data_IF_074523783513
#
_entry.id   IF_074523783513
#
_cell.length_a   1.000
_cell.length_b   1.000
_cell.length_c   1.000
_cell.angle_alpha   90.00
_cell.angle_beta   90.00
_cell.angle_gamma   90.00
#
_symmetry.space_group_name_H-M   'P 1'
#
loop_
_entity.id
_entity.type
_entity.pdbx_description
1 polymer ?
#
# COMPACT_ATOMS: atom_id res chain seq x y z
N UNK A 1 32.59 61.30 -32.66
CA UNK A 1 33.24 61.19 -34.31
C UNK A 1 32.14 60.77 -34.87
N UNK A 2 31.59 61.54 -36.04
CA UNK A 2 30.92 60.73 -37.30
C UNK A 2 30.06 59.58 -36.88
N UNK A 3 28.32 59.72 -36.84
CA UNK A 3 27.79 60.64 -38.41
C UNK A 3 27.15 59.62 -39.29
N UNK A 4 26.07 59.17 -39.28
CA UNK A 4 24.86 59.44 -40.28
C UNK A 4 24.87 58.57 -41.15
N UNK A 5 23.63 58.12 -41.38
CA UNK A 5 22.41 58.72 -41.80
C UNK A 5 21.40 57.21 -42.40
N UNK A 6 20.14 57.46 -42.08
CA UNK A 6 18.41 57.57 -42.78
C UNK A 6 18.73 56.98 -44.33
N UNK A 7 18.44 56.30 -44.66
CA UNK A 7 16.74 56.26 -45.44
C UNK A 7 15.73 55.65 -45.70
N UNK A 8 14.48 56.02 -45.14
CA UNK A 8 13.06 56.08 -45.27
C UNK A 8 12.44 55.74 -46.87
N UNK A 9 11.85 54.86 -46.83
CA UNK A 9 10.62 54.36 -47.63
C UNK A 9 9.56 53.50 -47.29
N UNK A 10 8.37 53.33 -47.15
CA UNK A 10 7.40 54.16 -47.24
C UNK A 10 6.78 53.34 -48.39
N UNK A 11 5.65 52.43 -48.23
CA UNK A 11 4.45 52.41 -48.72
C UNK A 11 3.31 51.73 -48.16
N UNK A 12 2.46 52.34 -48.48
CA UNK A 12 0.77 52.24 -47.69
C UNK A 12 -0.08 51.12 -48.63
N UNK A 13 -0.94 50.47 -47.51
CA UNK A 13 -2.20 50.01 -47.86
C UNK A 13 -2.52 48.82 -47.61
N UNK A 14 -3.03 47.97 -46.94
CA UNK A 14 -4.64 47.78 -47.05
C UNK A 14 -5.13 47.56 -45.89
N UNK A 15 -6.01 48.41 -45.28
CA UNK A 15 -6.77 47.58 -44.09
C UNK A 15 -7.71 46.51 -44.50
N UNK A 16 -7.84 44.84 -44.01
CA UNK A 16 -8.99 44.46 -44.77
C UNK A 16 -9.42 44.29 -42.94
N UNK A 17 -10.30 44.45 -42.17
CA UNK A 17 -10.96 44.03 -41.21
C UNK A 17 -11.61 43.00 -41.46
N UNK A 18 -10.88 41.88 -40.58
CA UNK A 18 -11.60 40.00 -40.83
C UNK A 18 -11.79 40.18 -39.10
N UNK A 19 -12.95 40.53 -38.74
CA UNK A 19 -13.40 40.17 -37.09
C UNK A 19 -13.53 38.39 -37.52
N UNK A 20 -12.56 38.32 -36.68
CA UNK A 20 -12.42 36.84 -36.12
C UNK A 20 -13.31 36.73 -35.11
N UNK A 21 -14.32 35.80 -34.62
CA UNK A 21 -15.11 35.71 -33.78
C UNK A 21 -14.06 34.53 -32.65
N UNK A 22 -13.27 34.91 -31.94
CA UNK A 22 -13.18 33.70 -30.99
C UNK A 22 -13.83 33.41 -30.42
N UNK A 23 -14.59 31.93 -30.84
CA UNK A 23 -15.05 31.02 -29.81
C UNK A 23 -14.02 30.04 -29.41
N UNK A 24 -13.88 30.40 -27.92
CA UNK A 24 -12.63 29.45 -27.87
C UNK A 24 -13.73 28.03 -27.15
N UNK A 25 -13.82 27.22 -28.22
CA UNK A 25 -14.17 25.85 -27.56
C UNK A 25 -12.54 25.19 -27.48
N UNK A 26 -12.62 25.03 -26.34
CA UNK A 26 -11.45 24.24 -25.40
C UNK A 26 -11.99 22.54 -26.05
N UNK A 27 -11.54 22.08 -27.60
CA UNK A 27 -11.67 20.56 -27.60
C UNK A 27 -10.74 19.82 -27.20
N UNK A 28 -10.54 19.69 -25.98
CA UNK A 28 -9.51 18.43 -25.18
C UNK A 28 -9.64 17.48 -26.84
N UNK A 29 -8.39 17.64 -27.32
CA UNK A 29 -8.24 16.66 -28.56
C UNK A 29 -8.28 14.90 -27.66
N UNK A 30 -9.25 14.32 -28.06
CA UNK A 30 -9.57 13.20 -27.57
C UNK A 30 -8.25 12.35 -28.41
N UNK A 31 -7.83 11.68 -27.75
CA UNK A 31 -6.18 10.45 -28.38
C UNK A 31 -6.77 9.43 -28.54
N UNK A 32 -6.67 9.84 -30.02
CA UNK A 32 -7.05 7.90 -31.18
C UNK A 32 -6.53 6.77 -30.47
N UNK A 33 -7.56 6.09 -30.14
CA UNK A 33 -6.79 4.78 -29.41
C UNK A 33 -6.30 4.13 -30.66
N UNK A 34 -5.28 3.41 -30.42
CA UNK A 34 -4.60 2.44 -31.95
C UNK A 34 -4.11 1.34 -31.62
N UNK A 35 -5.14 1.04 -30.36
CA UNK A 35 -5.68 -0.18 -30.02
C UNK A 35 -6.71 -1.01 -30.34
N UNK A 36 -6.69 -2.30 -30.08
CA UNK A 36 -7.79 -3.01 -29.87
C UNK A 36 -7.92 -4.26 -28.47
N UNK A 37 -9.07 -4.65 -28.55
CA UNK A 37 -9.37 -5.32 -27.25
C UNK A 37 -8.22 -6.47 -27.33
N UNK A 38 -7.86 -7.06 -28.38
CA UNK A 38 -6.89 -8.22 -27.92
C UNK A 38 -5.15 -8.24 -29.05
N UNK A 39 -5.06 -6.99 -29.23
CA UNK A 39 -3.43 -6.33 -29.84
C UNK A 39 -3.62 -4.92 -29.18
N UNK A 40 -2.11 -4.51 -28.88
CA UNK A 40 -1.80 -3.33 -28.88
C UNK A 40 0.02 -3.92 -27.70
N UNK A 41 0.03 -2.47 -27.10
CA UNK A 41 1.15 -2.36 -26.21
C UNK A 41 0.68 -1.57 -24.95
N UNK A 42 1.21 -2.30 -23.81
CA UNK A 42 0.82 -1.71 -22.36
C UNK A 42 1.88 -1.58 -21.42
N UNK A 43 2.30 -0.65 -21.49
CA UNK A 43 3.12 0.02 -20.26
C UNK A 43 2.44 0.25 -18.80
N UNK A 44 3.03 -0.75 -18.13
CA UNK A 44 1.87 -0.33 -16.76
C UNK A 44 3.15 -0.52 -16.00
N UNK A 45 2.86 1.25 -15.12
CA UNK A 45 3.35 1.23 -13.83
C UNK A 45 2.78 0.76 -12.44
N UNK A 46 3.71 0.48 -11.58
CA UNK A 46 3.67 0.32 -10.27
C UNK A 46 4.67 0.43 -9.65
N UNK A 47 4.57 -0.38 -8.44
CA UNK A 47 5.67 -0.62 -7.16
C UNK A 47 5.61 -2.10 -6.56
N UNK A 48 4.17 -2.94 -6.62
CA UNK A 48 4.35 -4.22 -6.80
C UNK A 48 3.67 -4.95 -8.12
N UNK A 49 3.22 -6.13 -8.25
CA UNK A 49 4.03 -7.14 -7.10
C UNK A 49 5.65 -6.50 -8.23
N UNK A 50 6.90 -6.83 -7.37
CA UNK A 50 8.33 -7.40 -7.98
C UNK A 50 8.30 -8.47 -8.53
N UNK A 51 9.46 -8.85 -9.61
CA UNK A 51 9.99 -10.19 -10.17
C UNK A 51 10.10 -10.96 -8.90
N UNK A 52 9.37 -12.03 -8.89
CA UNK A 52 8.93 -12.83 -10.66
C UNK A 52 7.43 -13.02 -10.73
N UNK A 53 7.11 -12.32 -9.89
CA UNK A 53 5.53 -12.28 -9.77
C UNK A 53 4.71 -11.73 -10.68
N UNK A 54 5.14 -10.56 -11.27
CA UNK A 54 4.78 -9.31 -12.33
C UNK A 54 5.09 -10.33 -13.91
N UNK A 55 6.29 -11.11 -13.48
CA UNK A 55 6.78 -11.82 -14.47
C UNK A 55 5.76 -13.17 -14.85
N UNK A 56 5.10 -13.47 -14.25
CA UNK A 56 4.10 -15.00 -13.85
C UNK A 56 2.67 -13.99 -14.67
N UNK A 57 2.17 -12.85 -14.32
CA UNK A 57 1.11 -12.17 -14.60
C UNK A 57 1.00 -11.75 -16.70
N UNK A 58 2.05 -11.17 -16.56
CA UNK A 58 2.35 -11.24 -18.08
C UNK A 58 2.70 -12.21 -19.64
N UNK A 59 3.25 -13.63 -18.34
CA UNK A 59 3.26 -14.72 -18.99
C UNK A 59 2.18 -15.07 -18.93
N UNK A 60 1.12 -15.43 -17.86
CA UNK A 60 -0.38 -15.96 -18.22
C UNK A 60 -1.25 -15.41 -18.79
N UNK A 61 -1.17 -13.55 -19.00
CA UNK A 61 -1.81 -12.93 -19.77
C UNK A 61 -1.81 -13.44 -21.05
N UNK A 62 -0.30 -13.07 -21.18
CA UNK A 62 0.32 -13.35 -23.05
C UNK A 62 0.04 -14.92 -23.77
N UNK A 63 -0.20 -15.83 -23.05
CA UNK A 63 -1.40 -16.86 -23.48
C UNK A 63 -2.57 -17.03 -23.75
N UNK A 64 -3.82 -15.97 -23.06
CA UNK A 64 -4.99 -15.60 -23.71
C UNK A 64 -4.92 -14.39 -24.51
N UNK A 65 -4.09 -13.51 -24.72
CA UNK A 65 -4.04 -11.97 -25.19
C UNK A 65 -2.20 -12.25 -25.89
N UNK A 66 -1.97 -13.08 -26.76
CA UNK A 66 -0.70 -12.97 -27.34
C UNK A 66 -0.13 -11.96 -28.10
N UNK A 67 -1.26 -10.76 -29.10
CA UNK A 67 -0.89 -9.83 -29.62
C UNK A 67 -1.00 -8.75 -28.67
N UNK A 68 -0.92 -8.72 -27.28
CA UNK A 68 -1.15 -7.79 -26.27
C UNK A 68 0.42 -7.99 -25.67
N UNK A 69 1.09 -6.48 -26.21
CA UNK A 69 2.67 -6.99 -25.08
C UNK A 69 2.33 -6.03 -24.30
N UNK A 70 2.80 -6.44 -22.85
CA UNK A 70 2.86 -5.66 -21.85
C UNK A 70 3.99 -5.55 -21.12
N UNK A 71 4.73 -4.59 -20.63
CA UNK A 71 6.15 -3.81 -20.55
C UNK A 71 5.20 -3.23 -18.92
N UNK A 72 6.39 -3.63 -17.88
CA UNK A 72 6.12 -3.40 -16.40
C UNK A 72 7.14 -2.71 -16.37
N UNK A 73 6.89 -1.27 -15.55
CA UNK A 73 8.03 0.04 -15.12
C UNK A 73 7.69 -0.04 -13.34
N UNK A 74 8.93 -0.75 -13.17
CA UNK A 74 8.62 -0.84 -11.54
C UNK A 74 9.53 0.64 -11.30
N UNK A 75 8.66 1.40 -10.01
CA UNK A 75 8.98 2.81 -9.22
C UNK A 75 8.85 2.31 -7.11
N UNK A 76 9.81 2.70 -7.03
CA UNK A 76 9.63 2.40 -5.43
C UNK A 76 8.45 3.11 -5.22
N UNK A 77 7.99 3.07 -4.33
CA UNK A 77 6.47 3.13 -3.36
C UNK A 77 6.48 4.48 -2.84
N UNK A 78 7.32 5.43 -2.45
CA UNK A 78 8.05 6.25 -1.80
C UNK A 78 8.42 7.46 -3.42
N UNK A 79 8.38 7.27 -4.44
CA UNK A 79 8.84 7.74 -5.54
C UNK A 79 7.53 7.56 -6.23
N UNK A 80 6.64 7.04 -6.14
CA UNK A 80 5.61 6.55 -7.03
C UNK A 80 4.78 7.98 -7.83
N UNK A 81 4.13 8.65 -6.58
CA UNK A 81 3.42 10.00 -6.83
C UNK A 81 4.21 10.71 -7.69
N UNK A 82 5.35 11.11 -7.22
CA UNK A 82 6.58 11.69 -7.69
C UNK A 82 6.23 11.78 -9.19
N UNK A 83 7.05 10.32 -9.61
CA UNK A 83 7.47 9.94 -11.45
C UNK A 83 5.65 9.69 -12.14
N UNK A 84 4.65 9.31 -11.50
CA UNK A 84 3.25 9.39 -12.03
C UNK A 84 2.73 10.29 -12.65
N UNK A 85 2.60 11.00 -11.56
CA UNK A 85 2.16 12.73 -11.90
C UNK A 85 2.44 13.22 -13.34
N UNK A 86 3.83 13.46 -13.76
CA UNK A 86 4.24 14.29 -15.17
C UNK A 86 4.05 13.23 -16.26
N UNK A 87 4.13 12.07 -15.73
CA UNK A 87 4.18 11.00 -16.66
C UNK A 87 2.58 11.27 -17.74
N UNK A 88 1.36 11.17 -16.51
CA UNK A 88 0.11 11.10 -16.82
C UNK A 88 -0.14 12.74 -17.90
N UNK A 89 0.52 13.59 -16.89
CA UNK A 89 0.12 14.70 -17.40
C UNK A 89 0.36 15.33 -18.75
N UNK A 90 1.54 14.52 -18.81
CA UNK A 90 1.96 14.94 -20.20
C UNK A 90 1.90 13.67 -21.44
N UNK A 91 0.61 12.28 -20.94
CA UNK A 91 0.50 11.85 -21.98
C UNK A 91 1.37 11.19 -22.11
N UNK A 92 2.51 10.62 -21.85
CA UNK A 92 3.42 9.64 -22.40
C UNK A 92 3.93 8.83 -21.29
N UNK A 93 3.91 7.16 -22.00
CA UNK A 93 4.55 6.13 -21.31
C UNK A 93 3.71 5.37 -20.11
N UNK A 94 2.43 5.93 -20.02
CA UNK A 94 1.72 4.96 -19.47
C UNK A 94 0.43 4.73 -19.72
N UNK A 95 0.14 3.62 -20.25
CA UNK A 95 -1.75 2.72 -20.76
C UNK A 95 -1.67 2.38 -19.01
N UNK A 96 -1.20 1.49 -18.06
CA UNK A 96 -2.30 1.26 -17.02
C UNK A 96 -1.07 1.93 -15.85
N UNK A 97 -1.70 2.05 -14.73
CA UNK A 97 -0.78 2.18 -13.55
C UNK A 97 -2.02 2.11 -12.77
N UNK A 98 -0.88 1.51 -11.23
CA UNK A 98 -1.47 1.15 -9.95
C UNK A 98 -1.62 2.34 -9.17
N UNK A 99 -2.95 2.07 -8.27
CA UNK A 99 -3.27 3.09 -7.17
C UNK A 99 -3.68 2.25 -6.08
N UNK A 100 -3.36 2.83 -5.11
CA UNK A 100 -3.94 2.52 -3.46
C UNK A 100 -4.71 3.12 -3.10
N UNK A 101 -5.40 2.86 -1.92
CA UNK A 101 -6.52 3.59 -0.96
C UNK A 101 -5.92 4.49 -0.90
N UNK A 102 -7.09 5.87 -0.42
CA UNK A 102 -6.67 6.80 -0.34
C UNK A 102 -6.22 8.23 -1.01
N UNK A 103 -5.58 8.78 -0.64
CA UNK A 103 -5.42 10.32 -1.14
C UNK A 103 -3.50 10.01 -2.25
N UNK A 104 -2.59 8.72 -1.44
CA UNK A 104 -1.42 8.56 -2.06
C UNK A 104 -1.52 7.81 -3.30
N UNK A 105 -0.61 7.34 -4.09
CA UNK A 105 -0.36 6.58 -4.45
C UNK A 105 -0.80 6.02 -5.93
N UNK A 106 -1.21 7.55 -6.91
CA UNK A 106 -1.85 7.43 -8.30
C UNK A 106 -3.37 7.71 -7.46
N UNK A 107 -3.64 7.83 -6.06
CA UNK A 107 -5.21 8.25 -6.09
C UNK A 107 -5.45 9.88 -6.03
N UNK A 108 -4.43 10.56 -6.28
CA UNK A 108 -5.06 12.00 -6.50
C UNK A 108 -5.26 11.73 -8.05
N UNK A 109 -4.51 11.44 -9.17
CA UNK A 109 -4.22 11.36 -10.55
C UNK A 109 -6.09 10.48 -10.53
N UNK A 110 -6.42 9.42 -10.36
CA UNK A 110 -7.42 9.23 -10.21
C UNK A 110 -8.99 10.11 -9.64
N UNK A 111 -8.88 10.81 -8.95
CA UNK A 111 -9.78 11.81 -8.58
C UNK A 111 -9.56 12.73 -9.40
N UNK A 112 -8.39 13.21 -10.06
CA UNK A 112 -8.34 14.38 -10.59
C UNK A 112 -8.66 13.76 -11.78
N UNK A 113 -9.59 12.76 -12.24
CA UNK A 113 -10.11 12.52 -13.91
C UNK A 113 -9.09 11.98 -14.75
N UNK A 114 -8.01 11.30 -14.24
CA UNK A 114 -6.95 11.13 -15.10
C UNK A 114 -6.96 9.40 -15.44
N UNK A 115 -8.04 8.75 -15.08
CA UNK A 115 -8.58 7.57 -15.44
C UNK A 115 -9.96 7.29 -16.21
N UNK A 116 -9.66 6.10 -16.86
CA UNK A 116 -11.19 6.20 -17.51
C UNK A 116 -12.18 5.25 -16.49
N UNK A 117 -13.54 5.43 -16.98
CA UNK A 117 -14.19 4.24 -16.42
C UNK A 117 -14.26 2.51 -16.71
N UNK A 118 -13.89 2.24 -15.92
CA UNK A 118 -13.46 0.79 -15.98
C UNK A 118 -15.62 -0.09 -15.56
N UNK A 119 -16.14 0.20 -15.27
CA UNK A 119 -17.24 -0.22 -15.00
C UNK A 119 -17.97 -1.21 -16.10
N UNK A 120 -18.32 -0.75 -17.68
CA UNK A 120 -19.00 -1.72 -18.41
C UNK A 120 -17.99 -2.83 -18.54
N UNK A 121 -16.99 -2.96 -18.84
CA UNK A 121 -15.25 -3.78 -19.03
C UNK A 121 -15.55 -4.79 -17.99
N UNK A 122 -15.87 -4.68 -16.93
CA UNK A 122 -16.09 -5.36 -15.36
C UNK A 122 -16.95 -6.40 -15.20
N UNK A 123 -18.12 -5.32 -15.80
CA UNK A 123 -19.55 -5.82 -16.13
C UNK A 123 -19.62 -7.00 -17.33
N UNK A 124 -19.07 -6.54 -18.17
CA UNK A 124 -18.93 -7.53 -19.62
C UNK A 124 -17.56 -8.66 -18.79
N UNK A 125 -16.93 -8.35 -18.46
CA UNK A 125 -15.75 -10.01 -17.55
C UNK A 125 -16.81 -10.82 -16.79
N UNK A 126 -17.50 -9.94 -15.20
CA UNK A 126 -17.76 -10.30 -14.66
C UNK A 126 -19.79 -11.03 -14.63
N UNK A 127 -20.03 -9.96 -15.31
CA UNK A 127 -21.84 -9.93 -15.49
C UNK A 127 -22.11 -9.04 -14.66
N UNK A 128 -23.43 -8.57 -14.84
CA UNK A 128 -23.88 -7.48 -13.75
C UNK A 128 -23.58 -8.15 -12.28
N UNK A 129 -23.49 -9.16 -11.27
CA UNK A 129 -23.54 -9.38 -10.07
C UNK A 129 -22.16 -9.48 -9.95
N UNK A 130 -21.29 -8.51 -10.72
CA UNK A 130 -19.69 -8.33 -10.49
C UNK A 130 -19.59 -8.15 -9.17
N UNK A 131 -20.27 -7.46 -8.30
CA UNK A 131 -19.93 -6.61 -7.00
C UNK A 131 -20.12 -7.75 -5.82
N UNK A 132 -20.86 -8.98 -6.22
CA UNK A 132 -20.96 -10.13 -5.02
C UNK A 132 -19.62 -11.18 -5.51
N UNK A 133 -18.98 -10.94 -6.47
CA UNK A 133 -17.55 -11.64 -6.94
C UNK A 133 -16.60 -11.65 -6.23
N UNK A 134 -16.63 -9.78 -6.01
CA UNK A 134 -15.45 -9.24 -6.12
C UNK A 134 -15.37 -8.63 -4.58
N UNK A 135 -13.97 -8.71 -3.88
CA UNK A 135 -14.30 -7.85 -2.41
C UNK A 135 -14.77 -6.91 -2.26
N UNK A 136 -15.82 -6.25 -1.58
CA UNK A 136 -16.39 -5.03 -1.50
C UNK A 136 -15.48 -3.88 -1.87
N UNK A 137 -14.05 -3.73 -0.99
CA UNK A 137 -12.91 -3.05 -1.32
C UNK A 137 -12.34 -2.86 -2.24
N UNK A 138 -12.09 -3.46 -3.12
CA UNK A 138 -11.26 -3.85 -4.86
C UNK A 138 -12.91 -2.78 -5.23
N UNK A 139 -13.50 -2.56 -4.78
CA UNK A 139 -15.00 -1.80 -5.58
C UNK A 139 -15.04 -0.07 -5.23
N UNK A 140 -15.39 -0.36 -4.21
CA UNK A 140 -15.61 0.87 -3.05
C UNK A 140 -14.51 2.04 -2.83
N UNK A 141 -13.80 1.32 -2.82
CA UNK A 141 -12.69 2.54 -3.06
C UNK A 141 -12.00 3.32 -3.88
N UNK A 142 -12.53 2.41 -5.14
CA UNK A 142 -12.06 3.30 -6.46
C UNK A 142 -13.46 3.57 -7.54
N UNK A 143 -14.42 3.58 -6.70
CA UNK A 143 -15.65 4.43 -7.20
C UNK A 143 -15.77 5.63 -7.14
N UNK A 144 -15.38 6.54 -7.53
CA UNK A 144 -15.68 8.00 -7.96
C UNK A 144 -16.70 8.58 -8.62
N UNK A 145 -17.52 9.51 -8.07
CA UNK A 145 -18.68 9.98 -8.82
C UNK A 145 -19.31 9.13 -9.60
N UNK A 146 -19.80 7.15 -8.77
CA UNK A 146 -20.36 6.39 -9.12
C UNK A 146 -19.47 5.55 -10.48
N UNK A 147 -18.06 5.98 -10.64
CA UNK A 147 -17.50 5.30 -12.21
C UNK A 147 -16.60 4.18 -11.31
N UNK A 148 -16.28 3.15 -11.66
CA UNK A 148 -15.17 2.47 -11.10
C UNK A 148 -13.97 2.89 -12.09
N UNK A 149 -12.83 3.88 -10.94
CA UNK A 149 -11.79 4.35 -11.91
C UNK A 149 -10.54 3.19 -12.02
N UNK A 150 -10.26 2.17 -11.04
CA UNK A 150 -9.30 1.60 -11.19
C UNK A 150 -10.09 0.12 -10.59
N UNK A 151 -9.08 -1.07 -11.17
CA UNK A 151 -9.75 -1.98 -10.17
C UNK A 151 -9.21 -2.50 -9.18
N UNK A 152 -9.78 -3.31 -8.33
CA UNK A 152 -8.66 -4.03 -7.05
C UNK A 152 -7.80 -4.86 -7.79
N UNK A 153 -7.16 -5.07 -7.45
CA UNK A 153 -6.23 -6.33 -7.60
C UNK A 153 -6.14 -7.17 -6.22
N UNK A 154 -5.96 -6.96 -5.13
CA UNK A 154 -5.46 -7.38 -4.03
C UNK A 154 -5.83 -6.65 -2.97
N UNK A 155 -6.08 -6.65 -1.52
CA UNK A 155 -6.01 -6.49 -0.60
C UNK A 155 -4.87 -6.55 0.73
N UNK A 156 -4.46 -5.65 1.36
CA UNK A 156 -3.24 -5.98 2.16
C UNK A 156 -3.88 -5.88 3.97
N UNK A 157 -3.47 -6.42 4.59
CA UNK A 157 -3.67 -6.36 6.23
C UNK A 157 -2.95 -5.97 7.12
N UNK A 158 -3.16 -5.35 8.08
CA UNK A 158 -2.38 -5.08 9.64
C UNK A 158 -2.55 -5.13 10.79
N UNK A 159 -1.88 -5.23 12.00
CA UNK A 159 -2.49 -5.25 13.30
C UNK A 159 -1.64 -7.01 13.94
N UNK A 160 -0.49 -7.25 13.36
CA UNK A 160 0.04 -8.05 13.70
C UNK A 160 1.79 -7.76 13.41
N UNK A 161 2.49 -8.81 14.14
CA UNK A 161 3.92 -8.90 14.33
C UNK A 161 4.38 -10.16 13.60
N UNK A 162 5.28 -10.04 12.98
CA UNK A 162 6.40 -11.58 12.46
C UNK A 162 7.36 -12.03 13.56
N UNK A 163 7.54 -13.14 13.42
CA UNK A 163 8.45 -13.49 14.64
C UNK A 163 9.22 -14.64 13.97
N UNK A 164 10.58 -14.23 14.13
CA UNK A 164 12.09 -15.99 13.75
C UNK A 164 11.50 -16.84 14.89
N UNK A 165 10.91 -18.41 14.20
CA UNK A 165 10.69 -19.13 15.05
C UNK A 165 11.82 -19.64 15.74
N UNK A 166 12.65 -19.91 14.46
CA UNK A 166 14.20 -20.63 15.34
C UNK A 166 14.93 -19.92 16.31
N UNK A 167 14.72 -18.35 16.30
CA UNK A 167 15.88 -17.19 17.29
C UNK A 167 14.71 -18.01 18.90
N UNK A 168 13.49 -17.46 18.62
CA UNK A 168 12.56 -18.39 19.98
C UNK A 168 12.99 -19.56 20.54
N UNK A 169 12.90 -20.27 19.64
CA UNK A 169 12.84 -21.68 20.03
C UNK A 169 14.45 -22.02 20.64
N UNK A 170 15.43 -20.98 20.18
CA UNK A 170 16.86 -21.20 20.21
C UNK A 170 17.32 -20.84 21.68
N UNK A 171 16.80 -19.52 22.03
CA UNK A 171 16.95 -18.81 23.05
C UNK A 171 15.93 -18.99 24.13
N UNK A 172 15.16 -20.03 23.96
CA UNK A 172 13.86 -20.28 24.56
C UNK A 172 13.13 -19.64 25.21
N UNK A 173 12.83 -18.34 24.29
CA UNK A 173 12.23 -17.39 24.57
C UNK A 173 10.29 -17.61 24.03
N UNK A 174 9.25 -16.95 25.59
CA UNK A 174 8.08 -17.49 25.11
C UNK A 174 7.79 -16.15 23.85
N UNK A 175 6.74 -16.90 23.32
CA UNK A 175 6.27 -15.74 22.32
C UNK A 175 5.06 -14.92 23.20
N UNK A 176 5.28 -13.39 22.97
CA UNK A 176 4.64 -12.39 23.95
C UNK A 176 3.36 -11.66 23.61
N UNK A 177 2.41 -12.12 24.77
CA UNK A 177 1.09 -11.71 24.87
C UNK A 177 0.71 -10.37 25.33
N UNK A 178 1.50 -9.83 26.30
CA UNK A 178 1.28 -8.90 26.77
C UNK A 178 2.68 -7.89 26.63
N UNK A 179 2.38 -6.39 27.58
CA UNK A 179 3.18 -5.31 27.22
C UNK A 179 4.58 -5.94 27.96
N UNK A 180 4.38 -6.43 29.00
CA UNK A 180 5.75 -7.30 29.99
C UNK A 180 5.99 -8.54 29.23
N UNK A 181 5.76 -9.11 28.81
CA UNK A 181 6.14 -10.44 28.37
C UNK A 181 6.98 -10.18 27.10
N UNK A 182 6.51 -8.63 26.08
CA UNK A 182 7.07 -7.99 24.87
C UNK A 182 8.59 -7.87 25.54
N UNK A 183 8.35 -6.78 25.96
CA UNK A 183 9.49 -6.52 27.30
C UNK A 183 10.47 -7.35 27.47
N UNK A 184 10.14 -8.11 28.28
CA UNK A 184 11.00 -9.29 28.68
C UNK A 184 11.56 -10.21 27.46
N UNK A 185 11.26 -10.59 26.52
CA UNK A 185 11.58 -10.99 25.32
C UNK A 185 12.43 -10.29 24.71
N UNK A 186 12.21 -8.71 24.47
CA UNK A 186 13.46 -8.05 23.81
C UNK A 186 14.52 -8.39 24.50
N UNK A 187 14.91 -8.24 26.21
CA UNK A 187 15.64 -7.83 27.07
C UNK A 187 16.47 -9.27 26.72
N UNK A 188 15.83 -10.44 26.57
CA UNK A 188 16.77 -11.89 26.59
C UNK A 188 17.17 -11.80 25.09
N UNK A 189 16.59 -11.42 23.91
CA UNK A 189 17.45 -11.56 22.49
C UNK A 189 18.64 -10.23 22.73
N UNK A 190 18.13 -9.10 22.95
CA UNK A 190 19.38 -8.20 23.75
C UNK A 190 20.42 -8.49 24.55
N UNK A 191 20.62 -8.99 25.24
CA UNK A 191 21.47 -9.88 26.18
C UNK A 191 21.96 -10.81 25.12
N UNK A 192 21.85 -11.42 23.89
CA UNK A 192 22.41 -12.15 22.90
C UNK A 192 22.75 -11.22 22.02
N UNK A 193 23.01 -10.08 22.19
CA UNK A 193 22.82 -9.31 20.47
C UNK A 193 22.10 -9.18 19.24
N UNK A 194 21.01 -9.37 19.80
CA UNK A 194 19.51 -9.32 18.63
C UNK A 194 18.64 -8.18 18.67
N UNK A 195 17.84 -7.75 18.70
CA UNK A 195 16.73 -7.00 18.79
C UNK A 195 15.91 -7.55 18.71
N UNK A 196 14.89 -7.37 19.72
CA UNK A 196 13.87 -8.07 20.10
C UNK A 196 12.87 -7.96 18.93
N UNK A 197 12.78 -6.65 18.96
CA UNK A 197 11.72 -6.31 18.01
C UNK A 197 12.55 -5.02 17.04
N UNK A 198 11.80 -4.65 15.86
CA UNK A 198 12.45 -3.84 15.02
C UNK A 198 11.31 -3.33 13.85
N UNK A 199 11.28 -1.94 14.04
CA UNK A 199 10.46 -0.99 13.60
C UNK A 199 11.07 0.02 12.33
N UNK A 200 10.68 0.50 11.14
CA UNK A 200 11.51 1.55 10.63
C UNK A 200 10.86 2.70 10.82
N UNK A 201 10.56 3.67 12.17
CA UNK A 201 9.99 4.37 12.57
C UNK A 201 10.37 5.61 11.87
N UNK A 202 11.26 5.88 11.28
CA UNK A 202 12.03 6.78 10.16
C UNK A 202 11.08 7.27 8.70
N UNK A 203 10.43 6.09 8.52
CA UNK A 203 8.57 5.69 7.67
C UNK A 203 7.03 5.89 8.40
N UNK A 204 6.75 6.45 8.14
CA UNK A 204 5.39 7.81 9.24
C UNK A 204 4.73 6.44 8.48
N UNK A 205 4.30 5.96 7.55
CA UNK A 205 3.14 5.19 7.47
C UNK A 205 2.86 3.92 8.31
N UNK A 206 4.10 3.37 8.41
CA UNK A 206 4.45 1.99 9.67
C UNK A 206 4.03 2.47 10.97
N UNK A 207 4.49 3.93 11.39
CA UNK A 207 3.99 4.26 12.81
C UNK A 207 2.88 4.02 13.12
N UNK A 208 1.75 4.40 11.79
CA UNK A 208 0.31 4.68 12.21
C UNK A 208 0.05 3.32 11.98
N UNK A 209 0.34 2.46 11.41
CA UNK A 209 -0.39 0.88 11.86
C UNK A 209 0.07 0.15 13.06
N UNK A 210 0.93 0.38 13.62
CA UNK A 210 1.63 0.37 14.70
C UNK A 210 0.83 1.31 16.01
N UNK A 211 -0.09 2.37 15.65
CA UNK A 211 -0.70 3.13 16.42
C UNK A 211 -1.77 2.46 16.29
N UNK A 212 -2.46 2.21 15.41
CA UNK A 212 -3.98 1.24 15.27
C UNK A 212 -3.95 0.48 15.79
N UNK A 213 -3.10 -0.11 15.48
CA UNK A 213 -3.13 -1.66 16.47
C UNK A 213 -3.18 -1.23 18.19
N UNK A 214 -2.36 -0.29 18.75
CA UNK A 214 -1.95 0.04 20.15
C UNK A 214 -3.76 0.53 20.39
N UNK A 215 -4.56 1.44 19.43
CA UNK A 215 -5.90 2.23 19.81
C UNK A 215 -6.49 1.21 20.00
N UNK A 216 -6.95 0.01 18.44
CA UNK A 216 -7.55 -1.40 19.35
C UNK A 216 -7.60 -1.58 20.25
N UNK A 217 -6.15 -2.56 20.68
CA UNK A 217 -5.93 -2.44 22.39
C UNK A 217 -6.91 -1.88 23.34
N UNK A 218 -6.15 -0.66 23.41
CA UNK A 218 -7.63 0.14 23.93
C UNK A 218 -8.80 0.45 24.07
N UNK A 219 -9.25 0.37 22.67
CA UNK A 219 -10.77 0.43 22.26
C UNK A 219 -10.88 -0.07 21.14
N UNK A 220 -11.52 -0.97 20.84
CA UNK A 220 -11.89 -1.68 19.62
C UNK A 220 -12.51 -0.99 18.54
N UNK A 221 -12.02 -0.16 17.45
CA UNK A 221 -12.43 0.27 16.67
C UNK A 221 -12.02 2.12 16.92
N UNK A 222 -11.63 2.10 17.89
CA UNK A 222 -11.43 3.65 18.13
C UNK A 222 -10.48 4.01 17.43
N UNK A 223 -9.80 3.82 16.57
CA UNK A 223 -9.04 4.34 15.85
C UNK A 223 -9.80 5.24 14.46
N UNK A 224 -10.49 3.92 13.64
CA UNK A 224 -11.49 3.94 12.41
C UNK A 224 -12.28 5.10 13.00
N UNK A 225 -12.85 4.83 14.16
CA UNK A 225 -13.97 6.15 14.13
C UNK A 225 -13.48 7.63 14.89
N UNK A 226 -12.21 7.47 15.31
CA UNK A 226 -11.63 8.88 15.33
C UNK A 226 -11.38 9.44 13.89
N UNK A 227 -10.71 8.42 12.63
CA UNK A 227 -10.71 8.98 11.77
C UNK A 227 -11.86 9.16 10.56
N UNK A 228 -13.14 9.04 11.30
CA UNK A 228 -14.44 9.50 10.40
C UNK A 228 -14.86 10.68 11.27
N UNK A 229 -14.44 10.76 12.63
CA UNK A 229 -15.17 11.93 13.60
C UNK A 229 -16.39 11.65 14.14
N UNK A 230 -16.46 10.35 14.35
CA UNK A 230 -17.48 9.67 15.24
C UNK A 230 -16.82 9.60 16.85
N UNK A 231 -15.54 9.55 17.23
CA UNK A 231 -15.16 9.93 18.55
C UNK A 231 -13.17 11.40 18.01
N UNK A 232 -13.57 12.16 19.27
CA UNK A 232 -12.64 13.18 18.69
C UNK A 232 -11.25 12.62 19.04
N UNK A 233 -10.49 12.90 18.57
CA UNK A 233 -8.71 12.52 18.46
C UNK A 233 -8.38 12.89 20.11
N UNK A 234 -9.08 13.62 21.17
CA UNK A 234 -9.07 14.62 22.54
C UNK A 234 -9.71 13.50 23.20
N UNK A 235 -10.18 12.29 22.75
CA UNK A 235 -10.63 10.87 24.07
C UNK A 235 -9.16 10.32 24.96
N UNK A 236 -10.09 10.47 25.89
CA UNK A 236 -9.12 9.43 26.40
C UNK A 236 -8.01 8.14 26.10
N UNK A 237 -9.18 7.26 25.11
CA UNK A 237 -8.32 5.89 24.69
C UNK A 237 -7.87 6.23 23.17
N UNK A 238 -7.57 7.60 22.94
CA UNK A 238 -6.53 7.88 21.72
C UNK A 238 -5.24 8.44 22.92
N UNK A 239 -5.98 9.20 23.73
CA UNK A 239 -4.67 9.87 24.27
C UNK A 239 -3.75 8.65 24.89
N UNK A 240 -4.91 7.89 25.73
CA UNK A 240 -3.77 6.77 25.86
C UNK A 240 -2.98 5.62 25.12
N UNK A 241 -3.84 5.68 23.69
CA UNK A 241 -3.25 4.93 23.03
C UNK A 241 -1.70 5.46 22.40
N UNK A 242 -1.40 7.18 22.59
CA UNK A 242 -0.69 7.96 22.47
C UNK A 242 0.94 7.66 23.33
N UNK A 243 -0.05 7.57 24.42
CA UNK A 243 1.15 7.48 26.02
C UNK A 243 1.88 5.76 26.02
N UNK A 244 0.76 4.75 25.23
CA UNK A 244 1.66 3.63 24.76
C UNK A 244 2.42 3.08 23.97
N UNK A 245 1.99 4.13 23.10
CA UNK A 245 3.30 4.33 21.77
C UNK A 245 4.31 4.62 22.65
N UNK A 246 4.18 5.76 23.07
CA UNK A 246 5.50 6.05 24.00
C UNK A 246 5.97 5.21 24.38
N UNK A 247 5.60 4.98 25.17
CA UNK A 247 6.38 3.55 25.92
C UNK A 247 7.12 2.35 24.94
N UNK A 248 6.63 2.31 24.11
CA UNK A 248 7.55 1.45 23.35
C UNK A 248 8.35 1.72 22.93
N UNK A 249 9.08 3.16 22.76
CA UNK A 249 10.46 3.65 23.01
C UNK A 249 11.12 3.88 24.61
N UNK A 250 10.54 4.15 25.49
CA UNK A 250 10.90 4.88 26.53
C UNK A 250 11.21 3.64 27.63
N UNK A 251 11.00 2.33 27.18
CA UNK A 251 10.95 0.95 28.09
C UNK A 251 11.93 0.21 26.85
N UNK A 252 12.69 0.14 26.18
CA UNK A 252 13.04 -0.72 25.21
C UNK A 252 12.84 -1.43 24.57
N UNK A 253 11.13 -1.73 23.67
CA UNK A 253 10.94 -2.60 23.33
C UNK A 253 10.80 -1.84 21.73
N UNK A 254 10.88 -0.78 21.21
CA UNK A 254 11.34 -0.45 20.31
C UNK A 254 12.91 -0.26 19.88
N UNK A 255 13.59 -0.35 18.62
CA UNK A 255 14.84 -0.84 18.84
C UNK A 255 15.27 0.82 18.98
N UNK A 256 16.35 0.83 19.41
CA UNK A 256 17.65 2.18 19.57
C UNK A 256 17.36 2.78 18.01
N UNK A 257 17.02 4.09 17.83
CA UNK A 257 17.32 4.61 17.01
C UNK A 257 16.33 4.33 15.35
N UNK A 258 15.38 3.63 16.21
CA UNK A 258 13.92 3.20 15.16
C UNK A 258 13.33 4.82 14.24
N UNK A 259 13.63 5.79 14.90
CA UNK A 259 13.20 7.24 14.30
C UNK A 259 14.13 7.36 12.60
N UNK A 260 15.13 7.19 12.94
CA UNK A 260 16.20 7.31 11.82
C UNK A 260 16.21 5.97 10.70
N UNK A 261 15.80 4.88 10.81
CA UNK A 261 15.51 3.71 10.03
C UNK A 261 14.09 4.03 9.34
N UNK A 262 14.73 3.52 8.06
CA UNK A 262 13.27 3.11 7.01
C UNK A 262 12.63 1.73 7.54
N UNK A 263 11.32 1.24 6.72
CA UNK A 263 11.02 0.06 7.00
C UNK A 263 11.50 -0.90 6.56
N UNK A 264 12.04 -0.50 5.17
CA UNK A 264 12.40 -0.57 4.05
C UNK A 264 13.30 0.26 3.31
N UNK A 265 14.93 -0.38 3.45
CA UNK A 265 15.07 -1.35 3.73
C UNK A 265 15.91 -2.10 5.02
N UNK A 266 15.58 -0.83 6.08
CA UNK A 266 16.88 -0.86 7.22
C UNK A 266 16.23 -2.17 8.29
N UNK A 267 14.79 -1.75 8.82
CA UNK A 267 14.25 -2.75 9.46
C UNK A 267 14.32 -4.57 8.87
N UNK A 268 13.47 -4.23 7.66
CA UNK A 268 13.60 -5.32 6.70
C UNK A 268 15.14 -6.54 6.88
N UNK A 269 15.67 -5.61 6.28
CA UNK A 269 16.99 -6.02 6.53
C UNK A 269 17.43 -6.90 7.84
N UNK A 270 17.74 -6.03 9.04
CA UNK A 270 17.44 -6.84 10.52
C UNK A 270 16.85 -7.66 10.53
N UNK A 271 15.82 -7.56 9.76
CA UNK A 271 14.78 -8.94 10.31
C UNK A 271 14.97 -10.33 9.25
N UNK A 272 15.17 -9.58 8.19
CA UNK A 272 15.70 -11.09 7.05
C UNK A 272 17.34 -11.60 6.70
N UNK A 273 17.89 -10.70 8.20
CA UNK A 273 19.60 -11.20 8.11
C UNK A 273 19.90 -11.69 9.74
N UNK A 274 18.45 -12.20 10.21
CA UNK A 274 18.15 -12.95 11.62
C UNK A 274 18.85 -11.98 12.67
N UNK A 275 18.97 -10.81 12.31
CA UNK A 275 19.40 -9.62 13.35
C UNK A 275 18.63 -9.29 14.83
N UNK A 276 17.16 -9.51 14.14
CA UNK A 276 16.18 -9.18 14.89
C UNK A 276 14.89 -10.35 14.69
N UNK A 277 14.17 -10.31 16.12
CA UNK A 277 13.75 -11.76 16.37
C UNK A 277 11.96 -11.41 16.24
N UNK A 278 11.48 -10.13 15.96
CA UNK A 278 10.50 -9.39 15.61
C UNK A 278 10.43 -8.29 14.49
N UNK A 279 9.83 -8.00 13.85
CA UNK A 279 9.58 -7.25 13.13
C UNK A 279 7.81 -6.90 13.06
N UNK A 280 7.17 -5.36 12.79
CA UNK A 280 6.21 -4.80 12.40
C UNK A 280 5.92 -5.00 11.08
N UNK A 281 4.83 -5.74 10.46
CA UNK A 281 4.78 -6.03 8.67
C UNK A 281 3.33 -6.89 9.07
N UNK A 282 2.49 -6.17 8.10
CA UNK A 282 1.01 -6.57 7.42
C UNK A 282 1.30 -7.47 6.83
N UNK A 283 -0.10 -8.25 5.92
CA UNK A 283 0.27 -9.59 5.58
C UNK A 283 0.99 -9.97 4.15
N UNK A 284 1.06 -8.56 3.34
CA UNK A 284 2.17 -8.74 2.39
C UNK A 284 3.10 -9.62 2.83
N UNK A 285 3.94 -9.34 4.36
CA UNK A 285 5.30 -10.16 4.53
C UNK A 285 5.01 -11.64 4.37
N UNK A 286 3.51 -12.14 4.16
CA UNK A 286 3.55 -13.91 3.92
C UNK A 286 4.34 -14.26 2.75
N UNK A 287 4.35 -13.27 1.62
CA UNK A 287 5.16 -14.08 0.88
C UNK A 287 6.71 -14.44 0.63
N UNK A 288 7.03 -14.20 1.95
CA UNK A 288 8.56 -14.15 2.75
C UNK A 288 8.41 -15.58 2.98
N UNK A 289 7.39 -16.26 3.53
CA UNK A 289 7.22 -17.71 4.08
C UNK A 289 7.02 -18.82 2.59
N UNK A 290 7.53 -18.30 1.76
CA UNK A 290 7.90 -18.81 0.23
C UNK A 290 8.91 -19.27 0.20
N UNK A 291 9.87 -20.48 -0.12
CA UNK A 291 11.29 -20.57 0.08
C UNK A 291 11.99 -19.47 -0.61
N UNK A 292 11.65 -19.57 -2.09
CA UNK A 292 12.16 -18.53 -3.37
C UNK A 292 12.16 -17.10 -3.01
N UNK A 293 11.25 -16.74 -2.22
CA UNK A 293 10.81 -15.11 -1.51
C UNK A 293 11.61 -14.87 -0.73
N UNK A 294 11.65 -15.76 0.59
CA UNK A 294 12.89 -15.69 1.31
C UNK A 294 14.51 -15.79 1.24
N UNK A 295 14.45 -16.24 0.38
CA UNK A 295 16.05 -16.42 -0.33
C UNK A 295 16.47 -15.20 -0.93
N UNK A 296 15.70 -14.53 -1.58
CA UNK A 296 15.82 -13.49 -2.42
C UNK A 296 15.44 -12.16 -1.77
N UNK A 297 14.85 -12.30 -0.33
CA UNK A 297 14.74 -11.35 0.84
C UNK A 297 16.12 -11.40 1.60
N UNK A 298 16.83 -12.36 2.05
CA UNK A 298 17.71 -12.44 2.85
C UNK A 298 19.13 -12.00 1.87
N UNK A 299 19.12 -12.27 0.72
CA UNK A 299 20.61 -12.14 -0.57
C UNK A 299 19.93 -10.75 -0.56
N UNK A 300 18.86 -9.82 -0.37
CA UNK A 300 18.77 -8.33 -0.55
C UNK A 300 18.96 -7.53 0.32
N UNK A 301 19.26 -8.55 1.81
CA UNK A 301 19.76 -8.06 2.60
C UNK A 301 21.07 -8.22 3.57
N UNK A 302 21.82 -8.34 1.96
CA UNK A 302 23.29 -8.70 2.21
C UNK A 302 23.66 -10.09 3.19
N UNK A 303 22.82 -10.59 3.61
CA UNK A 303 23.11 -12.14 4.62
C UNK A 303 23.16 -13.17 3.40
N UNK A 304 24.17 -14.02 4.00
CA UNK A 304 24.18 -15.52 3.81
C UNK A 304 23.47 -16.59 4.62
N UNK A 305 22.14 -16.00 5.68
CA UNK A 305 21.49 -17.18 6.41
C UNK A 305 20.75 -17.65 5.59
N UNK A 306 20.49 -18.99 5.87
CA UNK A 306 19.50 -19.69 5.42
C UNK A 306 18.18 -19.42 5.84
N UNK A 307 16.94 -19.50 4.73
CA UNK A 307 15.76 -19.52 5.06
C UNK A 307 15.16 -20.47 6.37
N UNK A 308 14.56 -19.72 7.21
CA UNK A 308 14.03 -19.76 8.12
C UNK A 308 12.67 -19.42 8.77
N UNK A 309 12.00 -20.27 9.70
CA UNK A 309 10.22 -20.30 9.98
C UNK A 309 9.88 -19.02 10.47
N UNK A 310 9.52 -18.46 9.74
CA UNK A 310 9.07 -17.14 9.90
C UNK A 310 7.22 -17.43 10.64
N UNK A 311 6.45 -16.55 11.63
CA UNK A 311 4.72 -16.70 11.46
C UNK A 311 4.39 -15.33 12.52
N UNK A 312 3.14 -15.65 11.68
CA UNK A 312 2.93 -14.49 12.66
C UNK A 312 2.00 -14.41 13.94
N UNK A 313 1.91 -13.81 14.87
CA UNK A 313 1.80 -13.50 15.96
C UNK A 313 0.60 -12.47 16.32
N UNK A 314 -0.50 -12.11 16.86
CA UNK A 314 -1.27 -11.11 17.20
C UNK A 314 -0.39 -10.12 17.52
N UNK A 315 -0.75 -9.11 18.20
CA UNK A 315 0.24 -7.44 18.35
C UNK A 315 -0.40 -7.98 19.81
N UNK A 316 0.76 -7.94 20.98
CA UNK A 316 0.52 -8.11 21.62
C UNK A 316 -0.86 -6.91 22.78
N UNK A 317 -1.39 -7.51 23.72
CA UNK A 317 -1.81 -6.84 24.57
C UNK A 317 -1.07 -5.71 25.15
N UNK A 318 -1.22 -4.36 24.47
CA UNK A 318 -0.25 -3.93 25.65
C UNK A 318 -0.90 -2.26 26.17
N UNK A 319 -2.09 -2.30 25.89
CA UNK A 319 -2.78 -2.05 27.16
C UNK A 319 -3.56 -2.77 28.31
N UNK A 320 -3.79 -4.28 28.77
CA UNK A 320 -4.16 -4.80 29.53
C UNK A 320 -5.53 -4.94 29.76
N UNK A 321 -6.19 -4.89 28.41
CA UNK A 321 -7.51 -4.80 28.00
C UNK A 321 -8.23 -6.28 28.04
N UNK A 322 -7.25 -6.95 27.36
CA UNK A 322 -7.89 -8.49 26.52
C UNK A 322 -8.24 -8.15 25.05
N UNK A 323 -8.05 -6.80 24.51
CA UNK A 323 -8.43 -6.88 23.38
C UNK A 323 -7.01 -7.28 22.24
N UNK A 324 -7.03 -7.91 21.54
CA UNK A 324 -6.26 -8.72 20.71
C UNK A 324 -6.21 -9.20 19.42
N UNK A 325 -5.43 -8.98 18.26
CA UNK A 325 -6.01 -9.47 17.08
C UNK A 325 -7.20 -8.46 16.63
N UNK A 326 -7.00 -7.21 16.68
CA UNK A 326 -7.45 -6.69 15.69
C UNK A 326 -6.69 -6.43 14.44
N UNK A 327 -7.50 -6.45 13.58
CA UNK A 327 -6.99 -6.98 11.74
C UNK A 327 -7.55 -5.13 11.31
N UNK A 328 -6.50 -4.52 10.50
CA UNK A 328 -7.67 -3.53 9.67
C UNK A 328 -6.97 -3.62 8.27
N UNK A 329 -7.05 -3.65 7.44
CA UNK A 329 -6.82 -3.36 6.23
C UNK A 329 -7.38 -2.52 5.04
N UNK A 330 -6.81 -2.54 3.89
CA UNK A 330 -6.85 -1.72 2.68
C UNK A 330 -6.62 -2.31 1.18
N UNK A 331 -6.85 -2.33 0.08
CA UNK A 331 -6.70 -2.17 -0.85
C UNK A 331 -5.04 -1.60 -1.16
N UNK A 332 -4.57 -2.79 -1.33
CA UNK A 332 -2.97 -2.53 -1.55
C UNK A 332 -2.58 -1.90 -2.71
N UNK A 333 -3.05 -2.44 -4.07
CA UNK A 333 -3.30 -2.01 -5.28
C UNK A 333 -4.40 -2.17 -5.99
N UNK A 334 -4.87 -0.91 -6.75
CA UNK A 334 -5.36 -1.19 -7.90
C UNK A 334 -4.67 -1.17 -9.45
N UNK A 335 -5.85 -1.60 -10.54
CA UNK A 335 -5.22 -0.79 -11.96
C UNK A 335 -6.08 -0.42 -12.33
N UNK A 336 -5.49 1.09 -12.94
CA UNK A 336 -6.35 1.87 -13.59
C UNK A 336 -5.79 2.16 -14.97
N UNK A 337 -6.58 2.72 -15.76
CA UNK A 337 -5.97 2.77 -17.16
C UNK A 337 -6.32 4.42 -17.40
N UNK A 338 -5.14 4.57 -17.89
CA UNK A 338 -5.00 6.44 -18.41
C UNK A 338 -6.19 6.79 -19.27
N UNK A 339 -6.52 7.95 -19.13
CA UNK A 339 -7.08 8.41 -19.69
C UNK A 339 -6.56 9.73 -21.38
N UNK A 340 -5.18 9.64 -21.20
CA UNK A 340 -4.67 9.83 -22.42
C UNK A 340 -3.72 8.82 -22.90
N UNK A 341 -4.02 7.32 -22.65
CA UNK A 341 -3.48 6.45 -23.06
C UNK A 341 -4.09 6.09 -24.69
N UNK A 342 -3.10 6.07 -26.06
CA UNK A 342 -2.94 5.39 -27.34
C UNK A 342 -3.43 4.20 -27.25
N UNK A 343 -3.49 2.99 -26.04
CA UNK A 343 -3.62 1.98 -26.19
C UNK A 343 -4.84 1.75 -24.74
N UNK A 344 -5.89 2.34 -24.79
CA UNK A 344 -6.91 2.16 -23.90
C UNK A 344 -7.66 0.94 -23.76
N UNK A 345 -8.08 0.22 -25.17
CA UNK A 345 -8.34 -1.19 -25.17
C UNK A 345 -7.84 -2.18 -24.60
N UNK A 346 -6.49 -2.29 -25.03
CA UNK A 346 -5.58 -3.39 -24.71
C UNK A 346 -5.18 -3.52 -23.34
N UNK A 347 -4.97 -2.04 -22.79
CA UNK A 347 -4.86 -1.49 -21.43
C UNK A 347 -6.36 -2.04 -20.30
N UNK A 348 -7.24 -1.64 -21.09
CA UNK A 348 -8.60 -2.18 -19.99
C UNK A 348 -8.71 -3.48 -20.11
N UNK A 349 -7.98 -4.20 -21.34
CA UNK A 349 -8.16 -5.79 -21.28
C UNK A 349 -7.48 -6.49 -20.29
N UNK A 350 -6.35 -5.64 -20.10
CA UNK A 350 -4.84 -5.86 -19.19
C UNK A 350 -5.63 -5.51 -17.89
N UNK A 351 -5.83 -4.90 -17.60
CA UNK A 351 -6.46 -4.07 -15.83
C UNK A 351 -7.40 -4.96 -15.81
N UNK A 352 -8.90 -5.26 -16.59
CA UNK A 352 -9.85 -6.40 -16.06
C UNK A 352 -8.62 -7.25 -15.90
N UNK A 353 -8.45 -8.34 -16.80
CA UNK A 353 -7.94 -9.35 -16.46
C UNK A 353 -6.82 -9.22 -15.39
N UNK A 354 -6.24 -8.85 -14.49
CA UNK A 354 -6.10 -8.68 -13.58
C UNK A 354 -6.66 -8.54 -12.34
N UNK A 355 -7.42 -8.22 -12.61
CA UNK A 355 -8.53 -8.12 -11.24
C UNK A 355 -10.06 -9.25 -11.45
N UNK A 356 -10.40 -9.57 -12.26
CA UNK A 356 -11.29 -10.44 -12.43
C UNK A 356 -10.84 -11.74 -13.23
N UNK A 357 -9.51 -12.19 -13.43
CA UNK A 357 -9.33 -13.32 -14.20
C UNK A 357 -9.02 -14.65 -12.75
N UNK A 358 -9.65 -15.53 -13.38
CA UNK A 358 -9.19 -16.67 -12.38
C UNK A 358 -7.75 -16.83 -12.46
N UNK A 359 -6.99 -17.12 -13.55
CA UNK A 359 -6.13 -17.35 -13.64
C UNK A 359 -5.04 -15.91 -13.11
N UNK A 360 -5.20 -15.07 -13.46
CA UNK A 360 -4.34 -14.06 -12.94
C UNK A 360 -4.79 -14.05 -11.31
N UNK A 361 -5.94 -13.88 -10.42
CA UNK A 361 -5.88 -13.83 -9.40
C UNK A 361 -5.63 -15.24 -8.72
N UNK A 362 -5.33 -16.12 -9.38
CA UNK A 362 -4.92 -17.41 -8.39
C UNK A 362 -3.38 -17.33 -8.38
N UNK A 363 -2.10 -16.61 -9.26
CA UNK A 363 -0.82 -16.29 -9.09
C UNK A 363 -1.62 -14.88 -7.81
N UNK A 364 -1.65 -14.13 -7.66
CA UNK A 364 -1.90 -13.34 -6.80
C UNK A 364 -2.15 -14.42 -5.05
N UNK A 365 -2.98 -15.17 -5.53
CA UNK A 365 -3.27 -16.15 -4.12
C UNK A 365 -2.36 -16.98 -3.77
N UNK A 366 -1.89 -17.56 -4.49
CA UNK A 366 -0.42 -18.67 -4.24
C UNK A 366 0.83 -17.63 -4.18
N UNK A 367 0.78 -16.72 -4.20
CA UNK A 367 2.24 -15.53 -4.07
C UNK A 367 2.07 -15.36 -2.84
N UNK A 368 1.15 -15.08 -2.04
CA UNK A 368 0.82 -14.74 -0.87
C UNK A 368 0.89 -13.57 0.09
N UNK A 369 1.40 -12.60 -1.17
CA UNK A 369 1.60 -11.14 -1.05
C UNK A 369 -0.07 -10.24 -0.86
N UNK A 370 -0.59 -10.37 -1.30
CA UNK A 370 -2.23 -9.75 -0.95
C UNK A 370 -3.48 -10.59 -0.76
N UNK A 371 -4.62 -10.32 -0.55
CA UNK A 371 -5.52 -11.00 -0.53
C UNK A 371 -6.31 -10.96 -2.07
N UNK A 372 -6.73 -12.15 -2.75
CA UNK A 372 -7.30 -11.49 -4.05
C UNK A 372 -8.55 -10.97 -4.27
N UNK A 373 -8.93 -9.81 -4.58
CA UNK A 373 -9.83 -9.51 -5.25
C UNK A 373 -10.94 -10.53 -5.66
N UNK A 374 -10.51 -11.46 -6.25
CA UNK A 374 -11.74 -12.62 -6.91
C UNK A 374 -12.20 -13.48 -5.56
N UNK A 375 -12.96 -13.05 -5.09
CA UNK A 375 -13.41 -13.88 -3.70
C UNK A 375 -12.71 -15.93 -4.29
N UNK A 376 -13.21 -16.21 -4.89
CA UNK A 376 -13.22 -17.47 -5.77
C UNK A 376 -11.80 -17.69 -5.78
N UNK A 377 -10.92 -16.70 -5.87
CA UNK A 377 -9.44 -17.28 -5.82
C UNK A 377 -8.40 -17.60 -4.15
N UNK A 378 -8.11 -18.28 -4.38
CA UNK A 378 -7.66 -18.63 -3.00
C UNK A 378 -6.44 -19.70 -2.99
N UNK A 379 -5.47 -19.03 -1.93
CA UNK A 379 -3.92 -20.29 -2.61
C UNK A 379 -4.55 -21.75 -2.08
N UNK A 380 -3.73 -22.29 -3.67
CA UNK A 380 -3.78 -23.64 -3.88
C UNK A 380 -2.58 -23.93 -2.63
N UNK A 381 -2.91 -24.36 -1.72
CA UNK A 381 -2.40 -24.83 -0.63
C UNK A 381 -1.66 -26.33 -0.67
N UNK A 382 -2.21 -27.03 -1.33
CA UNK A 382 -1.72 -28.47 -1.98
C UNK A 382 -0.30 -28.17 -2.85
N UNK A 383 -0.23 -27.15 -3.31
CA UNK A 383 0.84 -26.42 -4.12
C UNK A 383 1.90 -25.52 -3.87
N UNK A 384 1.38 -24.84 -2.99
CA UNK A 384 1.98 -23.69 -2.34
C UNK A 384 2.75 -24.15 -0.82
N UNK A 385 4.37 -23.94 -1.64
CA UNK A 385 5.54 -24.55 -0.29
C UNK A 385 5.72 -23.82 0.12
N UNK A 386 5.65 -23.46 1.61
CA UNK A 386 6.36 -23.00 2.87
C UNK A 386 7.78 -23.42 3.07
N UNK A 387 8.26 -22.51 3.58
CA UNK A 387 9.86 -22.84 4.10
C UNK A 387 9.46 -23.92 5.46
N UNK A 388 8.90 -23.90 6.18
CA UNK A 388 8.45 -25.42 7.13
C UNK A 388 6.86 -25.04 7.08
N UNK A 389 6.50 -26.44 6.41
CA UNK A 389 4.80 -26.07 5.97
C UNK A 389 4.54 -26.88 7.95
N UNK A 390 5.09 -27.66 8.10
CA UNK A 390 4.66 -28.53 9.33
C UNK A 390 4.50 -27.24 10.69
N UNK A 391 5.11 -26.39 10.84
CA UNK A 391 4.87 -24.96 11.67
C UNK A 391 4.41 -23.98 11.41
N UNK A 392 4.19 -23.66 9.55
CA UNK A 392 3.50 -22.67 9.34
C UNK A 392 2.28 -22.77 8.29
N UNK A 393 1.43 -23.92 7.86
CA UNK A 393 1.03 -23.70 7.01
C UNK A 393 -0.83 -23.57 7.98
N UNK A 394 -1.08 -23.90 8.95
CA UNK A 394 -1.84 -24.00 9.58
C UNK A 394 -2.39 -22.15 10.28
N UNK A 395 -1.60 -21.96 10.55
CA UNK A 395 -1.36 -20.55 11.10
C UNK A 395 -1.62 -19.66 10.48
N UNK A 396 -0.47 -19.71 8.91
CA UNK A 396 -0.92 -18.55 8.00
C UNK A 396 -2.18 -19.12 7.22
N UNK A 397 -2.38 -20.21 6.59
CA UNK A 397 -4.11 -19.87 6.58
C UNK A 397 -4.91 -19.22 7.62
N UNK A 398 -4.94 -19.69 8.91
CA UNK A 398 -5.82 -18.90 9.95
C UNK A 398 -5.58 -17.72 10.07
N UNK A 399 -4.30 -16.93 9.91
CA UNK A 399 -3.92 -15.56 9.39
C UNK A 399 -4.10 -15.00 8.51
N UNK A 400 -4.53 -15.34 6.77
CA UNK A 400 -5.08 -15.08 6.36
C UNK A 400 -6.66 -15.10 6.30
N UNK A 401 -7.32 -15.94 7.08
CA UNK A 401 -8.79 -16.33 7.14
C UNK A 401 -9.29 -14.91 8.03
N UNK A 402 -8.67 -14.80 9.31
CA UNK A 402 -8.24 -13.87 10.50
C UNK A 402 -8.55 -12.32 9.59
N UNK A 403 -7.92 -12.33 8.80
CA UNK A 403 -7.53 -11.01 8.07
C UNK A 403 -8.49 -10.77 7.01
N UNK A 404 -9.00 -11.88 6.45
CA UNK A 404 -10.47 -11.29 5.61
C UNK A 404 -11.68 -11.29 6.28
N UNK A 405 -11.58 -11.74 7.36
CA UNK A 405 -12.76 -11.30 8.06
C UNK A 405 -12.60 -10.03 9.14
N UNK A 406 -11.71 -9.15 9.11
CA UNK A 406 -11.58 -8.21 9.56
C UNK A 406 -12.64 -7.14 9.99
N UNK A 407 -13.54 -7.00 9.22
CA UNK A 407 -14.99 -6.19 9.08
C UNK A 407 -14.40 -4.84 8.06
N UNK A 408 -15.10 -3.52 8.72
CA UNK A 408 -14.92 -2.60 8.51
C UNK A 408 -14.01 -2.09 9.12
N UNK A 409 -12.91 -2.05 8.99
CA UNK A 409 -11.31 -1.45 10.03
C UNK A 409 -10.60 -1.17 8.56
N UNK A 410 -10.86 -0.20 8.33
CA UNK A 410 -9.65 0.66 6.96
C UNK A 410 -8.18 0.81 7.50
N UNK A 411 -7.18 0.49 6.78
CA UNK A 411 -5.96 0.92 7.27
C UNK A 411 -5.59 2.42 7.20
N UNK A 412 -6.13 3.48 6.17
CA UNK A 412 -6.01 4.40 5.39
C UNK A 412 -7.05 4.77 4.67
N UNK A 413 -7.77 4.45 4.35
CA UNK A 413 -9.02 4.51 3.65
C UNK A 413 -9.67 5.30 4.67
N UNK A 414 -10.61 6.66 4.11
CA UNK A 414 -11.04 7.74 4.88
C UNK A 414 -9.94 8.85 5.37
N UNK A 415 -8.80 8.36 5.67
CA UNK A 415 -7.65 9.25 6.34
C UNK A 415 -7.33 10.52 4.95
N UNK A 416 -7.94 11.62 5.39
CA UNK A 416 -7.13 12.76 4.42
C UNK A 416 -5.53 12.92 4.17
N UNK A 417 -5.00 13.40 3.54
CA UNK A 417 -4.11 14.09 3.40
C UNK A 417 -3.07 14.76 4.19
N UNK A 418 -4.02 15.32 5.10
CA UNK A 418 -3.30 16.81 6.15
C UNK A 418 -3.56 15.86 7.77
N UNK A 419 -4.59 15.20 7.31
CA UNK A 419 -4.80 14.27 8.74
C UNK A 419 -3.84 13.16 8.58
N UNK A 420 -3.43 12.48 7.83
CA UNK A 420 -2.41 11.47 7.21
C UNK A 420 -0.79 11.93 7.85
N UNK A 421 -0.71 12.78 6.96
CA UNK A 421 0.92 13.63 7.42
C UNK A 421 1.00 14.30 9.28
N UNK A 422 -0.41 14.76 9.54
CA UNK A 422 -0.66 15.24 10.85
C UNK A 422 -0.19 13.69 11.88
N UNK A 423 -0.17 12.96 11.86
CA UNK A 423 -0.48 11.65 12.46
C UNK A 423 1.24 10.96 11.92
N UNK A 424 2.03 11.37 11.13
CA UNK A 424 2.77 10.91 10.76
C UNK A 424 3.85 11.83 11.72
N UNK A 425 3.68 13.20 12.20
CA UNK A 425 4.46 14.58 12.09
C UNK A 425 4.01 14.09 13.85
N UNK A 426 3.27 13.89 14.88
CA UNK A 426 2.38 13.70 15.86
C UNK A 426 3.40 12.05 16.78
N UNK A 427 3.65 11.17 15.91
CA UNK A 427 3.41 10.08 16.32
C UNK A 427 5.24 9.99 16.16
N UNK A 428 5.95 10.82 15.11
CA UNK A 428 7.60 10.79 15.43
C UNK A 428 7.63 11.89 16.80
N UNK A 429 6.96 12.44 16.50
CA UNK A 429 7.14 13.81 18.02
C UNK A 429 6.55 13.37 19.55
N UNK A 430 5.99 12.41 19.84
CA UNK A 430 5.51 11.76 20.74
C UNK A 430 6.58 10.55 21.00
N UNK A 431 7.03 10.20 20.23
CA UNK A 431 7.92 9.41 20.36
C UNK A 431 9.47 9.69 20.43
N UNK A 432 9.78 11.11 20.25
CA UNK A 432 11.12 11.47 20.12
C UNK A 432 11.13 12.26 21.92
N UNK A 433 9.98 12.37 22.43
CA UNK A 433 9.48 13.37 22.98
C UNK A 433 9.51 14.64 22.97
N UNK A 434 9.21 15.26 21.64
CA UNK A 434 9.19 16.45 21.46
C UNK A 434 7.74 17.00 21.88
N UNK A 435 6.65 16.07 21.60
CA UNK A 435 5.41 16.61 21.81
C UNK A 435 4.56 15.64 22.96
N UNK A 436 3.76 15.90 23.62
CA UNK A 436 3.27 15.54 24.88
C UNK A 436 2.05 14.62 24.02
N UNK A 437 1.59 13.11 24.76
CA UNK A 437 0.27 12.67 24.03
C UNK A 437 -1.01 13.66 24.00
N UNK A 438 -0.91 14.06 25.32
CA UNK A 438 -2.07 15.34 25.37
C UNK A 438 -1.90 16.26 23.97
N UNK A 439 -0.99 16.81 23.90
CA UNK A 439 -0.55 17.71 22.97
C UNK A 439 -0.87 16.97 21.11
N UNK A 440 -0.47 16.02 21.29
CA UNK A 440 -0.43 15.34 20.02
C UNK A 440 -1.63 14.61 20.07
N UNK A 441 -2.82 14.70 20.50
CA UNK A 441 -3.89 14.61 20.47
C UNK A 441 -5.32 16.04 19.71
N UNK A 442 -4.58 16.89 20.59
CA UNK A 442 -4.91 17.79 20.27
C UNK A 442 -4.56 18.58 18.77
N UNK A 443 -3.18 18.08 18.20
CA UNK A 443 -2.90 18.35 17.17
C UNK A 443 -3.56 17.57 16.09
N UNK A 444 -3.95 16.30 15.89
CA UNK A 444 -4.76 15.73 15.26
C UNK A 444 -6.42 15.98 14.95
N UNK A 445 -7.02 16.64 16.03
CA UNK A 445 -8.00 16.51 16.33
C UNK A 445 -8.14 17.88 15.39
N UNK A 446 -7.11 19.20 15.64
CA UNK A 446 -7.08 20.07 14.87
C UNK A 446 -7.15 20.08 13.26
N UNK A 447 -5.44 19.13 13.00
CA UNK A 447 -5.75 18.26 11.39
C UNK A 447 -7.10 18.10 11.01
N UNK A 448 -8.03 17.04 11.63
CA UNK A 448 -9.17 16.51 11.09
C UNK A 448 -9.99 17.57 10.80
N UNK A 449 -9.95 19.03 11.51
CA UNK A 449 -11.48 19.71 11.39
C UNK A 449 -11.07 21.09 10.79
N UNK A 450 -9.45 20.68 9.93
CA UNK A 450 -9.22 21.95 8.99
C UNK A 450 -9.55 21.08 7.44
N UNK A 451 -9.60 20.27 7.40
CA UNK A 451 -10.32 19.11 6.85
C UNK A 451 -11.21 18.96 5.86
N UNK A 452 -12.47 19.46 6.87
CA UNK A 452 -14.17 19.02 7.00
C UNK A 452 -14.33 20.59 5.91
#
# INVERSE_FOLDING_TARGET
MRKAKTAVAGLVALMVMMTTVLTGCGSSKKTEDTSSETSGEVVWWGWTPGSPTNEKYIAEFNKEYPDIKVTWKQTSIDNYDAAIRPALANGEGVDAFEVSAGSGNGGVQVSGGQAIDLTDAVKAALGDDYKDKLNEASITTMTVNGQLKALGVGTVYSGNLWINQELFDKYNVKIPTNFYEWKEACNIFKENCIEGFVQGAGQGAFNIDTFHAIADNVSPGTFTKATRGEVEWTDDSIVKALELWKRLFDDGIMQKGALGLQQYPDANNLFMSQKAAMVMMGSWYTSNALPDTMKAAIESASSTEAPFTMIPIDFPDIAGTGNTGSMFGDLDYSTAVSATSKNIKAATTFAVWLGTSQTGQQIIADSLNVVPSLKSATPDWDNVKLVNPEKQNELIKSYIEKSMNSGDNPRFAGINADLNQAMMDVLAGVAGGTVTPEDGAAQLAAAQADSE
#
